data_IF_234485283203
#
_entry.id   IF_234485283203
#
_cell.length_a   1.000
_cell.length_b   1.000
_cell.length_c   1.000
_cell.angle_alpha   90.00
_cell.angle_beta   90.00
_cell.angle_gamma   90.00
#
_symmetry.space_group_name_H-M   'P 1'
#
loop_
_entity.id
_entity.type
_entity.pdbx_description
1 polymer ?
#
# COMPACT_ATOMS: atom_id res chain seq x y z
N UNK A 1 -33.93 -15.90 55.19
CA UNK A 1 -33.17 -16.89 54.28
C UNK A 1 -33.47 -16.56 52.58
N UNK A 2 -34.52 -16.93 52.36
CA UNK A 2 -34.68 -16.33 50.86
C UNK A 2 -34.38 -15.23 50.31
N UNK A 3 -35.01 -14.04 51.03
CA UNK A 3 -34.22 -13.00 50.53
C UNK A 3 -32.53 -12.88 50.03
N UNK A 4 -32.05 -13.42 50.90
CA UNK A 4 -30.21 -13.07 50.72
C UNK A 4 -29.72 -14.19 49.31
N UNK A 5 -30.58 -15.47 49.40
CA UNK A 5 -30.74 -16.22 48.25
C UNK A 5 -30.52 -15.88 46.99
N UNK A 6 -31.63 -14.97 47.11
CA UNK A 6 -32.58 -13.99 45.67
C UNK A 6 -31.41 -12.82 45.44
N UNK A 7 -30.54 -12.35 46.20
CA UNK A 7 -30.09 -11.25 45.84
C UNK A 7 -28.12 -11.59 45.49
N UNK A 8 -27.81 -12.98 46.18
CA UNK A 8 -27.20 -13.47 45.59
C UNK A 8 -27.19 -14.12 44.58
N UNK A 9 -28.30 -14.61 44.31
CA UNK A 9 -28.46 -15.16 42.86
C UNK A 9 -28.40 -13.94 41.63
N UNK A 10 -28.74 -13.34 41.75
CA UNK A 10 -29.34 -12.20 40.71
C UNK A 10 -27.69 -11.05 40.97
N UNK A 11 -26.84 -11.50 41.95
CA UNK A 11 -25.49 -10.70 41.79
C UNK A 11 -24.64 -11.62 40.85
N UNK A 12 -24.51 -12.64 41.29
CA UNK A 12 -23.97 -14.28 40.58
C UNK A 12 -24.28 -14.06 39.03
N UNK A 13 -25.96 -13.38 38.73
CA UNK A 13 -26.15 -13.62 37.04
C UNK A 13 -25.82 -12.19 36.60
N UNK A 14 -25.46 -11.30 37.22
CA UNK A 14 -25.22 -10.17 36.41
C UNK A 14 -23.74 -9.46 36.62
N UNK A 15 -22.57 -10.72 37.55
CA UNK A 15 -21.27 -10.68 37.57
C UNK A 15 -20.72 -11.89 35.78
N UNK A 16 -21.92 -12.85 36.23
CA UNK A 16 -21.26 -13.61 34.83
C UNK A 16 -21.99 -12.96 33.53
N UNK A 17 -23.29 -12.04 33.60
CA UNK A 17 -23.15 -11.46 32.28
C UNK A 17 -22.12 -10.31 31.85
N UNK A 18 -21.70 -9.18 33.41
CA UNK A 18 -20.32 -8.54 32.93
C UNK A 18 -19.37 -9.09 32.24
N UNK A 19 -19.14 -10.85 32.65
CA UNK A 19 -17.85 -11.44 31.80
C UNK A 19 -17.60 -11.74 30.43
N UNK A 20 -19.06 -11.85 29.84
CA UNK A 20 -19.22 -11.96 28.48
C UNK A 20 -19.73 -11.25 27.86
N UNK A 21 -19.49 -9.95 28.16
CA UNK A 21 -19.37 -8.50 27.16
C UNK A 21 -18.77 -9.26 26.10
N UNK A 22 -19.18 -8.51 24.93
CA UNK A 22 -18.08 -8.65 23.44
C UNK A 22 -17.05 -7.98 23.48
N UNK A 23 -17.09 -6.98 23.78
CA UNK A 23 -16.24 -5.55 23.79
C UNK A 23 -15.06 -5.71 24.69
N UNK A 24 -15.62 -6.26 26.15
CA UNK A 24 -14.67 -6.70 27.07
C UNK A 24 -13.56 -7.74 26.48
N UNK A 25 -14.46 -8.83 25.70
CA UNK A 25 -13.68 -9.86 25.44
C UNK A 25 -12.69 -9.36 23.94
N UNK A 26 -13.17 -8.64 23.60
CA UNK A 26 -12.42 -7.68 22.37
C UNK A 26 -10.95 -7.20 22.55
N UNK A 27 -11.19 -6.74 24.28
CA UNK A 27 -10.46 -5.35 24.92
C UNK A 27 -8.89 -6.48 25.12
N UNK A 28 -9.72 -7.93 25.83
CA UNK A 28 -8.39 -9.16 26.45
C UNK A 28 -8.08 -9.59 25.30
N UNK A 29 -8.64 -9.42 24.27
CA UNK A 29 -7.86 -10.29 23.12
C UNK A 29 -6.93 -9.57 22.42
N UNK A 30 -7.14 -8.07 22.47
CA UNK A 30 -6.10 -7.14 22.11
C UNK A 30 -5.21 -6.93 23.20
N UNK A 31 -4.97 -7.45 24.19
CA UNK A 31 -4.04 -7.20 24.81
C UNK A 31 -3.26 -8.77 25.36
N UNK A 32 -3.46 -9.74 24.77
CA UNK A 32 -3.17 -10.95 25.18
C UNK A 32 -2.41 -10.84 23.21
N UNK A 33 -2.90 -9.75 22.57
CA UNK A 33 -2.17 -9.78 21.24
C UNK A 33 -1.01 -8.98 20.99
N UNK A 34 -0.69 -7.83 22.21
CA UNK A 34 0.30 -6.91 22.82
C UNK A 34 1.03 -8.12 23.28
N UNK A 35 0.63 -8.66 24.22
CA UNK A 35 1.33 -9.40 24.93
C UNK A 35 2.27 -11.09 24.24
N UNK A 36 1.88 -10.68 22.58
CA UNK A 36 2.96 -11.91 21.48
C UNK A 36 1.91 -13.09 21.58
N UNK A 37 0.96 -13.34 22.86
CA UNK A 37 -0.13 -14.51 22.72
C UNK A 37 -1.30 -14.62 22.20
N UNK A 38 -0.39 -14.85 20.46
CA UNK A 38 -1.45 -15.05 19.51
C UNK A 38 -2.74 -16.19 19.43
N UNK A 39 -2.17 -17.12 19.96
CA UNK A 39 -3.24 -18.21 19.85
C UNK A 39 -4.03 -17.86 21.22
N UNK A 40 -4.02 -17.37 22.10
CA UNK A 40 -5.18 -16.75 23.07
C UNK A 40 -5.83 -15.12 22.65
N UNK A 41 -5.00 -14.99 21.88
CA UNK A 41 -5.69 -13.52 21.19
C UNK A 41 -6.77 -14.23 20.29
N UNK A 42 -6.78 -14.80 19.61
CA UNK A 42 -7.84 -15.60 18.53
C UNK A 42 -8.60 -16.49 19.36
N UNK A 43 -8.22 -17.48 19.95
CA UNK A 43 -9.20 -17.67 20.90
C UNK A 43 -10.61 -16.94 21.75
N UNK A 44 -10.12 -15.71 21.89
CA UNK A 44 -10.80 -14.76 22.86
C UNK A 44 -11.52 -14.25 21.26
N UNK A 45 -10.83 -13.96 20.27
CA UNK A 45 -11.75 -13.58 19.32
C UNK A 45 -13.04 -14.41 18.48
N UNK A 46 -12.34 -15.35 18.52
CA UNK A 46 -13.10 -16.44 17.97
C UNK A 46 -14.56 -16.76 18.60
N UNK A 47 -14.43 -16.53 20.32
CA UNK A 47 -15.59 -16.45 21.33
C UNK A 47 -16.36 -15.04 20.83
N UNK A 48 -15.89 -13.91 20.70
CA UNK A 48 -16.55 -13.33 20.37
C UNK A 48 -17.39 -13.55 18.98
N UNK A 49 -16.69 -13.72 18.02
CA UNK A 49 -17.64 -13.93 16.50
C UNK A 49 -18.53 -14.65 16.68
N UNK A 50 -18.38 -15.97 17.62
CA UNK A 50 -19.37 -17.00 17.91
C UNK A 50 -20.26 -16.52 18.50
N UNK A 51 -20.11 -15.52 19.67
CA UNK A 51 -21.32 -14.72 19.98
C UNK A 51 -22.61 -13.81 19.19
N UNK A 52 -21.89 -13.29 18.67
CA UNK A 52 -22.22 -11.80 17.71
C UNK A 52 -21.78 -12.37 16.93
N UNK A 53 -22.14 -13.35 15.80
CA UNK A 53 -22.49 -13.42 14.20
C UNK A 53 -23.42 -12.67 13.69
N UNK A 54 -23.02 -11.88 12.91
CA UNK A 54 -23.59 -10.71 12.07
C UNK A 54 -23.71 -9.43 13.16
N UNK A 55 -22.72 -9.38 13.98
CA UNK A 55 -23.04 -7.98 15.29
C UNK A 55 -21.87 -7.32 13.99
N UNK A 56 -21.44 -6.04 14.48
CA UNK A 56 -20.15 -5.12 14.33
C UNK A 56 -19.30 -6.09 15.52
N UNK A 57 -19.36 -6.08 16.49
CA UNK A 57 -18.13 -6.77 17.48
C UNK A 57 -17.34 -8.18 16.28
N UNK A 58 -18.47 -8.99 16.04
CA UNK A 58 -18.18 -10.01 15.05
C UNK A 58 -17.00 -9.73 13.73
N UNK A 59 -17.63 -9.15 13.53
CA UNK A 59 -16.55 -8.28 12.30
C UNK A 59 -15.67 -8.35 12.49
N UNK A 60 -15.14 -6.75 13.67
CA UNK A 60 -14.08 -6.65 14.52
C UNK A 60 -13.17 -7.66 14.83
N UNK A 61 -13.81 -8.87 15.39
CA UNK A 61 -13.34 -10.34 15.62
C UNK A 61 -12.31 -11.09 14.36
N UNK A 62 -13.36 -11.39 13.43
CA UNK A 62 -12.88 -11.65 12.19
C UNK A 62 -11.51 -10.81 11.60
N UNK A 63 -11.71 -9.81 11.51
CA UNK A 63 -10.67 -9.10 11.23
C UNK A 63 -9.26 -9.11 11.78
N UNK A 64 -9.11 -9.44 13.30
CA UNK A 64 -8.01 -9.48 14.24
C UNK A 64 -7.76 -10.72 13.82
N UNK A 65 -8.30 -11.58 13.60
CA UNK A 65 -8.25 -12.76 13.33
C UNK A 65 -7.02 -12.88 12.26
N UNK A 66 -8.14 -12.35 11.33
CA UNK A 66 -6.99 -12.52 9.71
C UNK A 66 -5.58 -11.30 10.04
N UNK A 67 -5.70 -10.21 11.27
CA UNK A 67 -4.43 -9.71 10.63
C UNK A 67 -3.43 -10.26 11.94
N UNK A 68 -4.02 -11.17 12.74
CA UNK A 68 -2.78 -12.04 13.64
C UNK A 68 -1.99 -13.23 12.83
N UNK A 69 -3.20 -13.35 11.93
CA UNK A 69 -2.61 -14.45 11.32
C UNK A 69 -1.81 -14.47 9.94
N UNK A 70 -1.87 -12.91 9.18
CA UNK A 70 -0.99 -12.46 8.37
C UNK A 70 0.12 -11.39 9.20
N UNK A 71 -0.17 -10.86 9.51
CA UNK A 71 0.64 -10.10 10.50
C UNK A 71 2.26 -10.45 11.42
N UNK A 72 1.61 -11.46 12.39
CA UNK A 72 2.49 -12.33 13.01
C UNK A 72 2.87 -13.29 12.94
N UNK A 73 1.63 -14.52 12.83
CA UNK A 73 1.72 -15.77 12.54
C UNK A 73 2.63 -16.44 11.07
N UNK A 74 2.13 -15.44 9.82
CA UNK A 74 2.67 -15.34 8.57
C UNK A 74 2.20 -16.40 7.81
N UNK A 75 1.07 -17.27 8.75
CA UNK A 75 -0.31 -17.60 7.96
C UNK A 75 -0.88 -17.55 7.20
N UNK A 76 -0.93 -17.24 6.33
CA UNK A 76 -1.15 -16.50 4.81
C UNK A 76 -2.60 -17.15 4.35
N UNK A 77 -2.74 -18.37 4.09
CA UNK A 77 -3.80 -19.60 3.50
C UNK A 77 -5.06 -19.06 4.76
N UNK A 78 -4.49 -18.89 6.35
CA UNK A 78 -5.74 -18.85 7.40
C UNK A 78 -6.36 -17.27 7.39
N UNK A 79 -5.23 -16.49 6.85
CA UNK A 79 -5.43 -15.16 6.70
C UNK A 79 -6.24 -14.81 5.30
N UNK A 80 -5.93 -15.42 4.33
CA UNK A 80 -6.83 -15.01 3.24
C UNK A 80 -8.30 -15.64 3.66
N UNK A 81 -8.38 -16.90 4.25
CA UNK A 81 -9.64 -18.05 4.59
C UNK A 81 -10.47 -17.11 5.44
N UNK A 82 -9.75 -16.54 6.71
CA UNK A 82 -10.38 -15.16 7.62
C UNK A 82 -11.25 -14.23 6.69
N UNK A 83 -10.40 -13.66 6.01
CA UNK A 83 -10.90 -12.07 5.35
C UNK A 83 -11.90 -12.58 4.28
N UNK A 84 -12.04 -13.74 3.74
CA UNK A 84 -12.89 -13.83 2.95
C UNK A 84 -14.49 -14.39 3.53
N UNK A 85 -14.14 -14.93 4.67
CA UNK A 85 -15.29 -15.03 5.85
C UNK A 85 -16.10 -14.02 5.52
N UNK A 86 -14.77 -13.06 6.68
CA UNK A 86 -15.37 -11.80 6.58
C UNK A 86 -16.35 -10.74 5.76
N UNK A 87 -15.73 -10.84 4.47
CA UNK A 87 -16.08 -10.42 3.64
C UNK A 87 -17.61 -10.87 2.74
N UNK A 88 -17.62 -12.02 3.32
CA UNK A 88 -19.06 -13.03 2.79
C UNK A 88 -20.30 -12.66 3.57
N UNK A 89 -19.39 -12.64 5.31
CA UNK A 89 -20.85 -12.51 6.36
C UNK A 89 -20.85 -11.14 6.62
N UNK A 90 -20.21 -10.34 6.72
CA UNK A 90 -20.28 -9.11 7.20
C UNK A 90 -20.36 -7.95 5.97
N UNK A 91 -21.40 -7.77 4.85
CA UNK A 91 -21.32 -7.00 4.00
C UNK A 91 -21.95 -5.95 4.60
N UNK A 92 -21.14 -4.74 3.42
CA UNK A 92 -21.61 -3.41 3.92
C UNK A 92 -21.24 -2.90 5.27
N UNK A 93 -20.08 -3.55 6.10
CA UNK A 93 -19.26 -2.97 7.43
C UNK A 93 -18.07 -2.23 6.95
N UNK A 94 -17.87 -1.17 7.90
CA UNK A 94 -16.83 -1.01 7.91
C UNK A 94 -15.18 -1.54 7.60
N UNK A 95 -15.14 -2.83 8.81
CA UNK A 95 -14.18 -4.39 8.46
C UNK A 95 -14.33 -4.84 7.44
N UNK A 96 -15.14 -4.88 6.24
CA UNK A 96 -15.38 -5.44 4.77
C UNK A 96 -14.13 -4.50 4.10
N UNK A 97 -14.20 -3.44 3.96
CA UNK A 97 -13.30 -2.22 3.51
C UNK A 97 -11.68 -2.97 3.78
N UNK A 98 -11.68 -2.66 4.88
CA UNK A 98 -10.29 -3.10 5.90
C UNK A 98 -9.44 -4.75 5.08
N UNK A 99 -10.84 -5.36 5.48
CA UNK A 99 -10.56 -6.80 4.99
C UNK A 99 -10.18 -6.93 3.39
N UNK A 100 -11.16 -6.06 2.36
CA UNK A 100 -10.37 -6.39 1.33
C UNK A 100 -9.15 -5.47 1.15
N UNK A 101 -9.01 -4.30 1.93
CA UNK A 101 -7.65 -3.88 1.68
C UNK A 101 -6.76 -5.11 1.83
N UNK A 102 -6.48 -5.98 3.50
CA UNK A 102 -5.55 -7.12 3.54
C UNK A 102 -5.65 -7.60 2.34
N UNK A 103 -6.66 -8.14 2.32
CA UNK A 103 -6.64 -9.36 1.01
C UNK A 103 -5.93 -8.93 -0.87
N UNK A 104 -6.22 -7.28 -0.73
CA UNK A 104 -5.41 -7.02 -1.89
C UNK A 104 -3.94 -6.43 -1.81
N UNK A 105 -3.22 -6.20 -0.71
CA UNK A 105 -2.01 -6.28 -0.36
C UNK A 105 -1.61 -7.66 -0.47
N UNK A 106 -1.85 -8.66 0.22
CA UNK A 106 -1.78 -9.85 -0.04
C UNK A 106 -1.61 -10.75 -1.19
N UNK A 107 -3.10 -10.26 -2.09
CA UNK A 107 -2.46 -10.98 -3.22
C UNK A 107 -1.11 -10.16 -4.31
N UNK A 108 -1.45 -8.79 -3.70
CA UNK A 108 -0.31 -8.05 -4.27
C UNK A 108 1.37 -8.26 -4.56
N UNK A 109 1.50 -8.98 -2.96
CA UNK A 109 2.50 -8.87 -2.50
C UNK A 109 3.37 -9.47 -1.91
N UNK A 110 2.49 -11.17 -1.87
CA UNK A 110 2.87 -12.03 -1.26
C UNK A 110 2.25 -13.22 -2.37
N UNK A 111 1.49 -12.87 -3.12
CA UNK A 111 0.94 -14.51 -3.83
C UNK A 111 1.11 -13.94 -5.34
N UNK A 112 1.42 -12.37 -5.65
CA UNK A 112 1.65 -12.08 -7.25
C UNK A 112 0.69 -12.04 -8.25
N UNK A 113 -0.46 -12.20 -7.65
CA UNK A 113 -2.15 -12.16 -8.25
C UNK A 113 -2.32 -10.84 -8.61
N UNK A 114 -1.75 -10.25 -9.50
CA UNK A 114 -2.71 -8.72 -9.47
C UNK A 114 -3.63 -8.71 -9.92
N UNK A 115 -4.28 -9.62 -11.08
CA UNK A 115 -5.84 -9.83 -11.50
C UNK A 115 -6.53 -9.93 -9.89
N UNK A 116 -6.74 -10.81 -8.84
CA UNK A 116 -7.56 -10.59 -7.18
C UNK A 116 -6.66 -9.23 -6.89
N UNK A 117 -5.78 -8.96 -6.88
CA UNK A 117 -5.71 -7.49 -6.37
C UNK A 117 -6.23 -6.12 -6.75
N UNK A 118 -6.30 -6.37 -7.86
CA UNK A 118 -7.31 -5.10 -8.37
C UNK A 118 -8.86 -5.21 -8.25
N UNK A 119 -8.72 -6.32 -8.50
CA UNK A 119 -10.39 -6.84 -8.28
C UNK A 119 -10.93 -6.79 -6.75
N UNK A 120 -9.91 -6.59 -5.56
CA UNK A 120 -10.27 -6.42 -4.24
C UNK A 120 -10.49 -4.47 -4.51
N UNK A 121 -9.18 -4.33 -4.72
CA UNK A 121 -9.75 -2.74 -4.92
C UNK A 121 -10.46 -2.25 -5.99
N UNK A 122 -11.25 -2.72 -6.83
CA UNK A 122 -12.23 -2.41 -7.65
C UNK A 122 -13.79 -2.32 -6.52
N UNK A 123 -13.54 -3.27 -5.83
CA UNK A 123 -14.72 -3.77 -4.86
C UNK A 123 -14.58 -2.53 -3.48
N UNK A 124 -13.56 -2.15 -3.14
CA UNK A 124 -13.46 -1.06 -2.17
C UNK A 124 -14.08 -0.23 -2.66
N UNK A 125 -13.72 0.31 -3.49
CA UNK A 125 -14.19 1.42 -4.48
C UNK A 125 -15.86 1.97 -4.96
N UNK A 126 -16.34 0.24 -4.96
CA UNK A 126 -17.52 0.72 -4.84
C UNK A 126 -18.39 0.73 -3.74
N UNK A 127 -17.92 0.19 -2.71
CA UNK A 127 -18.77 0.54 -1.34
C UNK A 127 -18.37 2.06 -0.63
N UNK A 128 -20.37 2.07 -0.68
CA UNK A 128 -20.70 3.31 0.58
C UNK A 128 -19.90 3.70 1.27
N UNK A 129 -19.32 5.28 0.80
CA UNK A 129 -18.74 5.98 1.93
C UNK A 129 -17.10 5.51 2.57
N UNK A 130 -16.38 5.36 1.52
CA UNK A 130 -14.93 4.67 1.62
C UNK A 130 -14.40 5.87 2.06
N UNK A 131 -13.32 5.81 3.17
CA UNK A 131 -12.25 6.60 3.62
C UNK A 131 -11.35 6.25 2.57
N UNK A 132 -10.45 7.65 2.47
CA UNK A 132 -9.15 7.59 1.65
C UNK A 132 -9.21 6.87 0.42
N UNK A 133 -10.58 6.90 -0.34
CA UNK A 133 -10.60 6.74 -1.63
C UNK A 133 -9.47 6.92 -2.63
N UNK A 134 -9.14 8.00 -2.74
CA UNK A 134 -7.72 8.62 -3.71
C UNK A 134 -6.60 7.46 -3.33
N UNK A 135 -6.29 7.24 -1.87
CA UNK A 135 -5.26 6.05 -1.72
C UNK A 135 -5.27 4.82 -2.28
N UNK A 136 -6.96 4.65 -2.25
CA UNK A 136 -7.27 3.45 -2.94
C UNK A 136 -6.97 2.97 -4.54
N UNK A 137 -7.92 4.58 -4.96
CA UNK A 137 -7.31 4.42 -6.27
C UNK A 137 -5.81 4.17 -6.85
N UNK A 138 -5.25 5.13 -6.12
CA UNK A 138 -3.62 4.87 -6.35
C UNK A 138 -2.75 3.95 -6.55
N UNK A 139 -3.53 2.23 -5.06
CA UNK A 139 -3.15 1.46 -5.05
C UNK A 139 -3.84 0.84 -6.41
N UNK A 140 -4.89 0.74 -6.81
CA UNK A 140 -5.28 -0.03 -7.68
C UNK A 140 -4.44 0.31 -9.06
N UNK A 141 -4.22 2.15 -9.45
CA UNK A 141 -3.01 2.12 -10.49
C UNK A 141 -2.17 1.63 -10.85
N UNK A 142 -1.38 1.64 -8.81
CA UNK A 142 -0.29 0.88 -9.18
C UNK A 142 -0.12 -0.72 -9.40
N UNK A 143 -1.12 -1.19 -9.05
CA UNK A 143 -1.57 -2.48 -9.31
C UNK A 143 -1.63 -2.77 -11.23
N UNK A 144 -2.48 -2.19 -11.65
CA UNK A 144 -2.37 -1.85 -13.50
C UNK A 144 -1.09 -2.11 -13.60
N UNK A 145 0.02 -0.90 -13.34
CA UNK A 145 0.98 -0.44 -13.09
C UNK A 145 1.88 -1.92 -12.99
N UNK A 146 1.63 -2.46 -12.47
CA UNK A 146 2.71 -3.79 -12.15
C UNK A 146 2.56 -5.41 -12.78
N UNK A 147 1.01 -5.02 -13.42
CA UNK A 147 0.80 -5.94 -14.41
C UNK A 147 1.08 -5.68 -16.24
N UNK A 148 1.54 -4.79 -16.06
CA UNK A 148 1.72 -4.00 -17.09
C UNK A 148 0.80 -3.33 -18.26
N UNK A 149 -0.49 -3.51 -17.52
CA UNK A 149 -1.85 -2.51 -18.21
C UNK A 149 -1.62 -0.77 -17.56
N UNK A 150 -0.43 -0.24 -18.48
CA UNK A 150 -0.14 1.06 -18.21
C UNK A 150 -1.03 2.10 -19.24
N UNK A 151 -1.80 1.50 -19.60
CA UNK A 151 -2.84 2.60 -20.16
C UNK A 151 -4.09 2.50 -19.54
N UNK A 152 -4.99 1.60 -18.39
CA UNK A 152 -5.52 1.44 -17.39
C UNK A 152 -4.80 2.13 -16.25
N UNK A 153 -3.58 2.36 -15.31
CA UNK A 153 -3.10 3.03 -14.56
C UNK A 153 -2.78 4.44 -14.80
N UNK A 154 -2.50 4.60 -16.34
CA UNK A 154 -2.58 5.96 -16.76
C UNK A 154 -3.95 7.09 -16.50
N UNK A 155 -5.08 6.11 -16.62
CA UNK A 155 -6.39 6.92 -16.74
C UNK A 155 -6.52 6.68 -14.81
N UNK A 156 -6.58 5.92 -14.54
CA UNK A 156 -6.65 6.31 -13.28
C UNK A 156 -5.77 7.16 -12.47
N UNK A 157 -4.71 7.00 -12.88
CA UNK A 157 -3.47 8.53 -11.75
C UNK A 157 -4.32 9.93 -12.63
N UNK A 158 -4.67 9.83 -13.93
CA UNK A 158 -4.94 10.85 -14.31
C UNK A 158 -6.55 11.69 -13.89
N UNK A 159 -7.14 10.87 -13.49
CA UNK A 159 -8.27 10.70 -12.75
C UNK A 159 -8.01 11.50 -11.23
N UNK A 160 -6.56 11.01 -10.71
CA UNK A 160 -6.29 11.35 -9.64
C UNK A 160 -5.82 13.07 -9.66
N UNK A 161 -5.12 13.02 -10.43
CA UNK A 161 -5.07 14.78 -10.80
C UNK A 161 -5.84 15.44 -10.96
N UNK A 162 -6.86 15.63 -11.95
CA UNK A 162 -7.94 15.88 -12.03
C UNK A 162 -9.03 16.14 -10.59
N UNK A 163 -9.31 15.21 -9.87
CA UNK A 163 -9.63 15.27 -9.02
C UNK A 163 -9.25 15.98 -7.90
N UNK A 164 -8.04 16.35 -8.42
CA UNK A 164 -7.01 17.85 -7.62
C UNK A 164 -5.99 16.96 -6.07
N UNK A 165 -5.80 15.95 -6.27
CA UNK A 165 -4.96 15.47 -4.78
C UNK A 165 -3.49 16.12 -4.22
N UNK A 166 -3.16 16.31 -3.17
CA UNK A 166 -2.20 17.22 -2.98
C UNK A 166 -1.27 16.31 -2.15
N UNK A 167 -0.24 17.16 -1.69
CA UNK A 167 1.11 16.77 -0.67
C UNK A 167 1.61 15.64 -1.31
N UNK A 168 2.09 14.56 -0.50
CA UNK A 168 2.55 13.06 -0.75
C UNK A 168 2.23 12.15 -2.13
N UNK A 169 0.50 12.09 -1.90
CA UNK A 169 0.06 11.82 -2.78
C UNK A 169 0.62 12.17 -4.29
N UNK A 170 0.14 13.46 -4.34
CA UNK A 170 0.29 14.51 -5.43
C UNK A 170 1.49 13.73 -6.59
N UNK A 171 2.74 14.29 -5.15
CA UNK A 171 3.84 13.32 -5.77
C UNK A 171 3.92 12.24 -6.49
N UNK A 172 3.86 10.96 -5.64
CA UNK A 172 3.36 9.49 -6.33
C UNK A 172 2.86 9.26 -7.27
N UNK A 173 1.74 10.23 -7.25
CA UNK A 173 0.68 9.94 -8.88
C UNK A 173 2.07 11.38 -9.93
N UNK A 174 2.31 11.75 -9.93
CA UNK A 174 3.05 12.52 -11.11
C UNK A 174 4.17 11.42 -10.97
N UNK A 175 4.88 11.14 -10.37
CA UNK A 175 6.33 10.73 -10.73
C UNK A 175 5.48 8.74 -10.79
N UNK A 176 4.81 8.80 -11.16
CA UNK A 176 4.18 7.21 -11.47
C UNK A 176 3.44 7.46 -13.06
N UNK A 177 3.03 8.46 -13.46
CA UNK A 177 2.57 8.82 -14.35
C UNK A 177 3.93 8.92 -15.41
N UNK A 178 4.61 9.86 -14.91
CA UNK A 178 6.19 9.94 -15.57
C UNK A 178 6.83 8.65 -15.80
N UNK A 179 6.94 7.76 -14.65
CA UNK A 179 7.36 6.66 -15.26
C UNK A 179 7.08 5.85 -16.22
N UNK A 180 5.04 5.92 -16.78
CA UNK A 180 4.39 5.48 -17.35
C UNK A 180 4.74 6.04 -18.88
N UNK A 181 5.22 7.26 -18.93
CA UNK A 181 5.52 7.93 -19.78
C UNK A 181 6.89 7.75 -20.41
N UNK A 182 7.99 7.46 -19.51
CA UNK A 182 9.17 6.50 -19.85
C UNK A 182 9.40 5.62 -20.67
N UNK A 183 8.68 4.80 -19.99
CA UNK A 183 8.32 3.23 -20.63
C UNK A 183 7.71 3.55 -22.63
N UNK A 184 6.52 4.45 -22.27
CA UNK A 184 6.04 4.58 -23.58
C UNK A 184 7.29 5.23 -24.10
N UNK A 185 8.44 5.77 -24.15
CA UNK A 185 9.12 6.47 -24.62
C UNK A 185 8.36 7.76 -25.27
N UNK A 186 7.88 8.32 -24.19
CA UNK A 186 7.06 10.14 -24.35
C UNK A 186 7.88 10.44 -23.60
N UNK A 187 9.42 10.99 -23.97
CA UNK A 187 10.33 12.18 -22.88
C UNK A 187 9.71 13.02 -22.11
N UNK A 188 9.50 13.81 -23.09
CA UNK A 188 8.99 15.32 -23.01
C UNK A 188 8.12 15.32 -22.02
N UNK A 189 6.77 14.24 -21.78
CA UNK A 189 5.87 14.16 -20.79
C UNK A 189 6.12 13.49 -19.56
N UNK A 190 7.09 12.64 -19.84
CA UNK A 190 7.89 12.08 -18.69
C UNK A 190 8.65 13.35 -17.81
N UNK A 191 9.52 13.61 -18.18
CA UNK A 191 10.22 14.87 -17.67
C UNK A 191 8.85 16.08 -17.37
N UNK A 192 8.12 16.75 -18.18
CA UNK A 192 7.24 17.69 -17.51
C UNK A 192 6.59 17.03 -15.83
N UNK A 193 6.33 15.52 -16.14
CA UNK A 193 6.12 14.74 -14.69
C UNK A 193 6.90 14.65 -13.70
N UNK A 194 8.55 14.43 -13.51
CA UNK A 194 8.83 14.69 -12.79
C UNK A 194 9.15 15.98 -12.42
N UNK A 195 9.46 17.11 -13.13
CA UNK A 195 9.71 18.29 -12.69
C UNK A 195 8.92 18.98 -11.83
N UNK A 196 7.55 18.73 -11.79
CA UNK A 196 6.41 19.10 -10.64
C UNK A 196 6.82 18.90 -9.55
N UNK A 197 7.23 17.40 -9.35
CA UNK A 197 7.91 17.34 -7.71
C UNK A 197 9.11 17.75 -7.22
N UNK A 198 9.85 18.82 -8.05
CA UNK A 198 11.02 19.02 -6.96
C UNK A 198 11.23 20.00 -6.58
N UNK A 199 9.52 21.03 -6.45
CA UNK A 199 10.03 21.63 -5.65
C UNK A 199 8.84 20.67 -3.96
N UNK A 200 8.86 19.97 -4.47
CA UNK A 200 8.27 18.75 -3.07
C UNK A 200 8.65 19.20 -1.42
N UNK A 201 8.03 18.98 -0.86
CA UNK A 201 8.60 18.71 0.61
C UNK A 201 9.11 17.70 1.09
N UNK A 202 8.50 16.35 0.25
CA UNK A 202 9.19 14.94 0.27
C UNK A 202 10.26 15.36 -0.56
N UNK A 203 11.70 14.83 0.50
CA UNK A 203 12.80 14.07 0.49
C UNK A 203 13.36 13.25 -0.95
N UNK A 204 12.05 12.07 -0.34
CA UNK A 204 12.39 11.04 -1.21
C UNK A 204 11.56 11.25 -2.39
N UNK A 205 10.57 11.70 -2.78
CA UNK A 205 10.04 12.15 -3.61
C UNK A 205 11.13 12.90 -4.71
N UNK A 206 11.11 14.13 -4.04
CA UNK A 206 12.30 14.70 -5.06
C UNK A 206 13.41 13.81 -5.64
N UNK A 207 14.96 12.96 -4.23
CA UNK A 207 15.60 12.29 -4.52
C UNK A 207 14.96 12.04 -5.78
N UNK A 208 13.92 11.10 -5.64
CA UNK A 208 13.36 9.80 -7.14
C UNK A 208 13.33 10.70 -8.53
N UNK A 209 12.29 11.75 -8.57
CA UNK A 209 12.26 12.65 -9.53
C UNK A 209 13.98 12.79 -10.21
N UNK A 210 14.43 13.55 -9.40
CA UNK A 210 16.39 13.54 -10.00
C UNK A 210 16.38 12.69 -10.45
N UNK A 211 16.62 10.74 -10.08
CA UNK A 211 17.34 9.63 -10.76
C UNK A 211 16.13 9.83 -11.90
N UNK A 212 14.77 9.66 -11.89
CA UNK A 212 14.22 9.87 -13.27
C UNK A 212 14.34 10.73 -14.28
N UNK A 213 14.94 11.84 -13.75
CA UNK A 213 15.06 12.92 -14.72
C UNK A 213 16.56 12.72 -15.08
N UNK A 214 17.90 12.23 -14.17
CA UNK A 214 18.85 12.01 -14.96
C UNK A 214 18.40 10.79 -16.34
N UNK A 215 17.65 9.93 -15.63
CA UNK A 215 17.71 8.48 -16.69
C UNK A 215 16.64 9.06 -17.98
N UNK A 216 15.92 9.98 -17.83
CA UNK A 216 15.10 10.76 -19.00
C UNK A 216 15.99 11.39 -19.90
N UNK A 217 16.61 12.31 -18.96
CA UNK A 217 17.88 13.25 -19.73
C UNK A 217 18.99 11.95 -20.74
N UNK A 218 19.30 11.02 -19.98
CA UNK A 218 20.02 10.18 -20.94
C UNK A 218 19.39 9.37 -21.76
N UNK A 219 18.04 8.91 -21.70
CA UNK A 219 17.47 8.49 -23.04
C UNK A 219 17.33 9.59 -24.58
N UNK A 220 17.33 10.83 -23.92
CA UNK A 220 17.39 12.04 -25.09
C UNK A 220 18.90 12.14 -25.33
N UNK A 221 19.83 11.82 -24.88
CA UNK A 221 20.92 11.86 -25.18
C UNK A 221 21.80 13.27 -24.54
N UNK A 222 20.92 14.10 -23.99
CA UNK A 222 21.25 15.10 -23.39
C UNK A 222 22.08 14.79 -21.77
N UNK A 223 23.39 14.27 -22.04
CA UNK A 223 24.10 13.99 -20.84
C UNK A 223 24.63 15.38 -20.03
N UNK A 224 24.75 16.29 -20.91
CA UNK A 224 24.70 17.77 -19.83
C UNK A 224 23.61 17.80 -18.49
N UNK A 225 23.06 17.82 -18.83
CA UNK A 225 21.07 17.98 -18.29
C UNK A 225 20.95 16.80 -17.69
N UNK A 226 21.62 15.80 -17.95
CA UNK A 226 21.06 14.35 -16.69
C UNK A 226 22.64 14.43 -15.85
N UNK A 227 23.45 15.00 -16.08
CA UNK A 227 24.11 15.47 -14.85
C UNK A 227 24.30 16.12 -14.07
N UNK A 228 23.62 17.75 -14.63
CA UNK A 228 22.85 18.11 -13.60
C UNK A 228 21.95 17.73 -12.67
N UNK A 229 20.80 16.96 -13.41
CA UNK A 229 20.13 16.25 -12.19
C UNK A 229 20.38 15.58 -11.19
N UNK A 230 21.87 14.68 -11.93
CA UNK A 230 22.18 13.82 -10.69
C UNK A 230 22.81 14.91 -9.61
N UNK A 231 23.71 15.52 -9.94
CA UNK A 231 24.40 16.82 -8.70
C UNK A 231 23.77 17.44 -8.26
N UNK A 232 22.39 17.31 -8.51
CA UNK A 232 21.32 17.99 -7.74
C UNK A 232 20.95 17.63 -6.22
N UNK A 233 21.22 16.19 -6.33
CA UNK A 233 20.81 15.14 -5.25
C UNK A 233 21.19 15.62 -3.94
N UNK A 234 20.73 15.75 -3.16
CA UNK A 234 21.28 15.98 -1.50
C UNK A 234 22.51 15.61 -1.39
N UNK A 235 23.55 16.52 -1.08
CA UNK A 235 25.14 16.07 -1.03
C UNK A 235 25.53 15.05 0.21
N UNK A 236 24.48 14.01 0.96
CA UNK A 236 24.78 13.55 2.26
C UNK A 236 26.34 12.53 1.22
N UNK A 237 26.80 11.98 2.60
CA UNK A 237 27.87 10.98 2.39
C UNK A 237 27.77 9.90 1.27
N UNK A 238 26.23 9.47 1.45
CA UNK A 238 25.71 8.58 1.02
C UNK A 238 25.73 8.38 -0.24
N UNK A 239 24.88 9.85 -1.00
CA UNK A 239 24.49 9.85 -1.93
C UNK A 239 26.17 10.67 -2.91
N UNK A 240 26.76 11.16 -2.21
CA UNK A 240 28.19 11.07 -3.13
C UNK A 240 29.15 9.98 -4.09
N UNK A 241 28.64 8.96 -3.28
CA UNK A 241 29.28 7.83 -4.48
C UNK A 241 28.58 7.82 -4.94
N UNK A 242 27.23 7.59 -4.75
CA UNK A 242 25.89 6.88 -6.04
C UNK A 242 26.49 8.33 -7.60
N UNK A 243 26.25 10.06 -6.50
CA UNK A 243 26.32 10.82 -7.63
C UNK A 243 27.51 10.76 -8.50
N UNK A 244 28.95 10.65 -8.11
CA UNK A 244 30.17 10.39 -8.55
C UNK A 244 29.80 9.25 -9.18
N UNK A 245 29.64 7.98 -9.21
CA UNK A 245 29.91 6.71 -10.06
C UNK A 245 28.77 7.01 -11.17
N UNK A 246 27.62 8.08 -10.90
CA UNK A 246 26.58 8.07 -12.36
C UNK A 246 27.00 8.96 -13.20
N UNK A 247 27.97 10.11 -13.01
CA UNK A 247 28.79 10.87 -13.74
C UNK A 247 29.45 10.25 -14.48
N UNK A 248 30.44 9.54 -13.54
CA UNK A 248 31.38 8.73 -14.55
C UNK A 248 31.07 7.82 -15.44
N UNK A 249 29.74 7.63 -15.22
CA UNK A 249 29.54 6.46 -16.20
C UNK A 249 29.01 7.44 -17.07
N UNK A 250 28.22 8.41 -17.05
CA UNK A 250 27.23 9.57 -18.21
C UNK A 250 28.85 9.62 -18.91
N UNK A 251 29.43 10.56 -18.44
CA UNK A 251 30.59 11.45 -19.08
C UNK A 251 31.78 9.90 -20.40
N UNK A 252 31.83 8.37 -19.77
CA UNK A 252 31.78 7.47 -20.53
C UNK A 252 30.91 7.51 -21.95
N UNK A 253 29.46 7.10 -21.68
CA UNK A 253 28.43 7.47 -22.66
C UNK A 253 28.26 8.65 -23.35
N UNK A 254 28.66 9.29 -23.10
CA UNK A 254 28.78 10.72 -23.70
C UNK A 254 29.81 10.28 -24.82
N UNK A 255 30.89 10.17 -24.33
CA UNK A 255 32.08 9.59 -25.06
C UNK A 255 32.02 8.57 -25.94
N UNK A 256 31.64 7.44 -26.01
CA UNK A 256 30.87 6.53 -26.74
C UNK A 256 30.11 6.73 -27.75
N UNK A 257 29.16 7.78 -28.02
CA UNK A 257 28.14 8.18 -28.28
C UNK A 257 28.85 9.50 -29.00
N UNK A 258 29.92 10.08 -28.95
CA UNK A 258 30.30 11.31 -29.70
C UNK A 258 31.63 10.79 -30.55
N UNK A 259 32.16 9.61 -30.43
CA UNK A 259 33.34 8.13 -30.67
C UNK A 259 32.13 7.82 -32.26
N UNK A 260 30.49 8.02 -32.12
CA UNK A 260 30.06 7.18 -33.59
C UNK A 260 29.64 5.40 -32.68
N UNK A 261 30.16 4.92 -31.65
CA UNK A 261 29.67 3.65 -31.34
C UNK A 261 28.51 4.47 -30.36
N UNK A 262 27.27 3.61 -31.24
CA UNK A 262 25.87 3.49 -30.45
C UNK A 262 26.02 2.55 -29.45
N UNK A 263 25.87 3.63 -27.99
CA UNK A 263 25.34 2.53 -27.11
C UNK A 263 24.34 1.86 -26.69
N UNK A 264 24.58 0.55 -26.66
CA UNK A 264 23.77 -0.46 -25.98
C UNK A 264 22.69 0.42 -24.83
N UNK A 265 21.46 0.56 -24.57
CA UNK A 265 21.28 0.86 -23.38
C UNK A 265 21.48 -0.05 -23.14
N UNK A 266 21.19 0.45 -21.55
CA UNK A 266 21.29 -0.98 -20.34
C UNK A 266 19.60 -1.26 -20.60
N UNK A 267 20.32 -2.68 -20.65
CA UNK A 267 18.55 -3.45 -20.30
C UNK A 267 18.02 -3.49 -19.33
N UNK A 268 17.07 -3.15 -19.34
CA UNK A 268 15.92 -2.32 -17.86
C UNK A 268 16.93 -3.46 -16.76
N UNK A 269 17.06 -2.39 -15.97
CA UNK A 269 16.78 -2.25 -14.24
C UNK A 269 15.10 -1.91 -14.42
N UNK A 270 14.59 -2.75 -14.46
CA UNK A 270 12.81 -2.50 -13.95
C UNK A 270 13.13 -2.60 -12.09
N UNK A 271 12.80 -1.65 -11.49
CA UNK A 271 11.88 -1.58 -10.71
C UNK A 271 11.00 -2.40 -10.08
#
# INVERSE_FOLDING_TARGET
>A
MRKVVAVAFILLTVLAACSSDPRRLLSQAEAKWREGKYEDAIRLNNLVYNRERGGADGAVALLNIGNIYYLNLRRLKDAIDTYNKLVDEYRGSAEEGKARQQLAAIYLNEVGDLTQAISEYDRILELPGVQNRQEIEFLRAKAYFQKGEYNMALQALRHLEEEGVTGHLADQVSLKIGNIYQIQKKYEQALSCFQKVMDSPCIDCRRRAHLHLMETYEALFDFEKAIAAIRSLDASPENQAVISREIARLNERQREVEAGRMPRLPEGRHP
#
